data_IF_585608840874
#
_entry.id   IF_585608840874
#
_cell.length_a   1.000
_cell.length_b   1.000
_cell.length_c   1.000
_cell.angle_alpha   90.00
_cell.angle_beta   90.00
_cell.angle_gamma   90.00
#
_symmetry.space_group_name_H-M   'P 1'
#
loop_
_entity.id
_entity.type
_entity.pdbx_description
1 polymer ?
#
# COMPACT_ATOMS: atom_id res chain seq x y z
N UNK A 1 7.40 -1.01 8.29
CA UNK A 1 6.41 -0.64 7.46
C UNK A 1 6.66 -0.02 5.92
N UNK A 2 5.89 -0.02 5.09
CA UNK A 2 6.26 0.36 3.89
C UNK A 2 4.91 0.82 3.31
N UNK A 3 5.57 2.55 2.51
CA UNK A 3 4.31 3.26 2.02
C UNK A 3 4.22 3.70 0.77
N UNK A 4 2.86 3.75 0.13
CA UNK A 4 2.46 4.15 -1.30
C UNK A 4 1.73 4.90 -1.57
N UNK A 5 1.46 5.58 -2.48
CA UNK A 5 0.57 6.76 -2.60
C UNK A 5 -0.26 5.73 -3.38
N UNK A 6 -1.76 6.08 -3.45
CA UNK A 6 -3.05 5.49 -3.94
C UNK A 6 -2.75 5.15 -5.74
N UNK A 7 -2.50 6.26 -6.14
CA UNK A 7 -2.20 6.04 -7.47
C UNK A 7 -0.89 4.93 -7.64
N UNK A 8 -0.25 5.13 -7.30
CA UNK A 8 1.16 3.77 -7.01
C UNK A 8 0.23 2.13 -6.81
N UNK A 9 -0.45 2.08 -6.10
CA UNK A 9 -1.62 1.02 -5.56
C UNK A 9 -2.16 0.67 -6.70
N UNK A 10 -3.31 1.82 -7.29
CA UNK A 10 -3.85 1.42 -7.92
C UNK A 10 -3.24 1.06 -9.96
N UNK A 11 -2.07 1.32 -9.60
CA UNK A 11 -1.12 0.79 -10.88
C UNK A 11 -0.42 -0.30 -11.07
N UNK A 12 -0.34 -0.76 -9.56
CA UNK A 12 -0.11 -2.28 -9.43
C UNK A 12 -0.17 -2.64 -8.08
N UNK A 13 -1.13 -3.33 -8.35
CA UNK A 13 -2.09 -3.78 -7.02
C UNK A 13 -0.89 -5.49 -6.63
N UNK A 14 -0.63 -5.92 -7.51
CA UNK A 14 0.08 -7.06 -7.38
C UNK A 14 1.30 -7.17 -6.72
N UNK A 15 1.61 -5.79 -6.97
CA UNK A 15 3.30 -5.43 -6.26
C UNK A 15 2.99 -4.95 -4.47
N UNK A 16 1.46 -4.25 -4.95
CA UNK A 16 1.13 -3.71 -3.24
C UNK A 16 0.77 -5.37 -2.70
N UNK A 17 0.29 -6.08 -2.92
CA UNK A 17 0.17 -7.71 -2.39
C UNK A 17 1.51 -7.97 -1.66
N UNK A 18 2.61 -7.90 -2.92
CA UNK A 18 3.51 -8.73 -2.23
C UNK A 18 4.16 -7.84 -1.39
N UNK A 19 4.75 -6.88 -1.36
CA UNK A 19 4.81 -5.92 -0.25
C UNK A 19 4.30 -5.89 0.97
N UNK A 20 2.70 -6.18 0.99
CA UNK A 20 1.98 -6.56 2.12
C UNK A 20 2.13 -8.23 2.53
N UNK A 21 3.00 -8.75 2.22
CA UNK A 21 3.37 -10.46 2.85
C UNK A 21 4.25 -10.08 3.55
N UNK A 22 5.28 -9.06 3.33
CA UNK A 22 6.33 -8.62 4.51
C UNK A 22 6.05 -7.56 5.30
N UNK A 23 5.89 -6.78 4.76
CA UNK A 23 4.92 -5.96 5.76
C UNK A 23 4.04 -5.37 5.82
N UNK A 24 3.18 -4.21 6.89
CA UNK A 24 2.04 -3.56 6.20
C UNK A 24 2.12 -2.12 5.21
N UNK A 25 1.57 -2.18 4.35
CA UNK A 25 1.72 -0.99 3.87
C UNK A 25 0.84 0.00 3.91
N UNK A 26 1.12 1.00 4.01
CA UNK A 26 0.47 2.29 4.27
C UNK A 26 -0.01 2.87 3.14
N UNK A 27 -1.37 3.14 2.60
CA UNK A 27 -1.77 3.91 1.35
C UNK A 27 -2.11 5.24 1.83
N UNK A 28 -1.73 6.55 0.96
CA UNK A 28 -1.24 7.62 0.90
C UNK A 28 -2.31 8.41 -0.19
N UNK A 29 -3.35 9.52 0.65
CA UNK A 29 -4.07 9.93 -0.61
C UNK A 29 -3.91 11.04 -0.20
N UNK A 30 -3.91 12.06 -1.18
CA UNK A 30 -3.03 13.53 -0.71
C UNK A 30 -2.14 13.94 0.16
N UNK A 31 -1.13 12.87 0.37
CA UNK A 31 0.32 12.87 1.26
C UNK A 31 -0.40 12.44 2.71
N UNK A 32 -1.82 12.02 2.64
CA UNK A 32 -1.84 11.67 4.10
C UNK A 32 -2.40 10.08 3.84
N UNK A 33 -2.31 9.49 5.44
CA UNK A 33 -2.25 8.07 5.17
C UNK A 33 -4.31 7.49 5.02
N UNK A 34 -4.24 7.01 4.37
CA UNK A 34 -5.87 6.70 4.16
C UNK A 34 -6.39 4.79 4.26
N UNK A 35 -5.20 4.51 3.91
CA UNK A 35 -5.66 2.82 4.51
C UNK A 35 -4.12 2.24 4.44
N UNK A 36 -4.64 0.88 4.99
CA UNK A 36 -3.53 0.04 5.35
C UNK A 36 -3.39 -1.21 4.57
N UNK A 37 -2.99 -1.80 3.84
CA UNK A 37 -2.95 -3.23 3.29
C UNK A 37 -2.21 -3.91 4.39
N UNK A 38 -2.51 -5.53 4.25
CA UNK A 38 -1.64 -6.30 5.55
C UNK A 38 -2.63 -7.64 4.95
N UNK A 39 -1.00 -8.77 4.50
CA UNK A 39 -2.01 -9.83 4.49
C UNK A 39 -2.80 -10.71 5.55
N UNK A 40 -3.67 -11.30 5.44
CA UNK A 40 -3.99 -12.10 6.39
C UNK A 40 -3.07 -13.35 7.35
#
# INVERSE_FOLDING_TARGET
>A
MATMTSREFNQDLARAKRVARQEPVVVTDRGEPSHVLMSY
#
